data_IF_134183146332
#
_entry.id   IF_134183146332
#
_cell.length_a   1.000
_cell.length_b   1.000
_cell.length_c   1.000
_cell.angle_alpha   90.00
_cell.angle_beta   90.00
_cell.angle_gamma   90.00
#
_symmetry.space_group_name_H-M   'P 1'
#
loop_
_entity.id
_entity.type
_entity.pdbx_description
1 polymer ?
2 non-polymer ?
3 non-polymer ?
4 non-polymer ?
5 non-polymer ?
6 non-polymer ?
7 water ?
#
# COMPACT_ATOMS: atom_id res chain seq x y z
N UNK A 3 -25.21 5.11 5.39
CA UNK A 3 -23.92 4.71 4.84
C UNK A 3 -23.06 5.93 4.49
N UNK A 4 -21.77 5.69 4.27
CA UNK A 4 -20.89 6.77 3.84
C UNK A 4 -20.90 6.87 2.32
N UNK A 5 -21.61 5.94 1.68
CA UNK A 5 -21.70 5.85 0.23
C UNK A 5 -23.13 5.54 -0.18
N UNK A 6 -23.51 5.98 -1.37
CA UNK A 6 -24.84 5.68 -1.89
C UNK A 6 -24.79 4.59 -2.96
N UNK A 7 -23.80 4.66 -3.85
CA UNK A 7 -23.70 3.68 -4.94
C UNK A 7 -22.57 2.67 -4.75
N UNK A 8 -22.94 1.40 -4.69
CA UNK A 8 -21.95 0.32 -4.53
C UNK A 8 -22.09 -0.70 -5.65
N UNK A 9 -20.94 -1.10 -6.18
CA UNK A 9 -20.91 -2.23 -7.10
C UNK A 9 -20.32 -3.42 -6.39
N UNK A 10 -21.01 -4.55 -6.48
CA UNK A 10 -20.52 -5.79 -5.90
C UNK A 10 -20.04 -6.74 -6.98
N UNK A 11 -18.73 -6.95 -7.03
CA UNK A 11 -18.11 -7.82 -8.02
C UNK A 11 -18.00 -9.24 -7.50
N UNK A 12 -18.58 -10.20 -8.23
CA UNK A 12 -18.63 -11.57 -7.80
C UNK A 12 -19.86 -11.75 -6.93
N UNK A 13 -20.98 -11.24 -7.42
CA UNK A 13 -22.17 -11.05 -6.61
C UNK A 13 -22.91 -12.34 -6.21
N UNK A 14 -22.54 -13.49 -6.79
CA UNK A 14 -23.20 -14.74 -6.43
C UNK A 14 -22.49 -15.45 -5.28
N UNK A 15 -21.37 -14.86 -4.86
CA UNK A 15 -20.59 -15.44 -3.77
C UNK A 15 -21.40 -15.43 -2.49
N UNK A 16 -21.02 -16.30 -1.56
CA UNK A 16 -21.79 -16.46 -0.32
C UNK A 16 -21.81 -15.19 0.51
N UNK A 17 -20.64 -14.62 0.73
CA UNK A 17 -20.57 -13.35 1.45
C UNK A 17 -21.24 -12.21 0.67
N UNK A 18 -20.97 -12.13 -0.62
CA UNK A 18 -21.59 -11.11 -1.47
C UNK A 18 -23.11 -11.13 -1.42
N UNK A 19 -23.70 -12.32 -1.48
CA UNK A 19 -25.15 -12.41 -1.44
C UNK A 19 -25.73 -11.96 -0.10
N UNK A 20 -25.10 -12.38 1.00
CA UNK A 20 -25.55 -11.96 2.33
C UNK A 20 -25.38 -10.45 2.52
N UNK A 21 -24.30 -9.90 1.95
CA UNK A 21 -24.04 -8.48 2.05
C UNK A 21 -25.13 -7.75 1.29
N UNK A 22 -25.44 -8.26 0.10
CA UNK A 22 -26.48 -7.64 -0.72
C UNK A 22 -27.80 -7.50 0.04
N UNK A 23 -28.26 -8.60 0.64
CA UNK A 23 -29.51 -8.59 1.38
C UNK A 23 -29.45 -7.62 2.56
N UNK A 24 -28.31 -7.60 3.25
CA UNK A 24 -28.15 -6.67 4.39
C UNK A 24 -28.19 -5.21 3.94
N UNK A 25 -27.57 -4.91 2.81
CA UNK A 25 -27.56 -3.54 2.33
C UNK A 25 -28.94 -3.13 1.86
N UNK A 26 -29.71 -4.07 1.32
CA UNK A 26 -31.08 -3.74 0.90
C UNK A 26 -32.02 -3.51 2.07
N UNK A 27 -31.85 -4.32 3.12
CA UNK A 27 -32.73 -4.25 4.28
C UNK A 27 -32.42 -3.06 5.18
N UNK A 28 -31.12 -2.76 5.35
CA UNK A 28 -30.69 -1.78 6.35
C UNK A 28 -30.07 -0.49 5.84
N UNK A 29 -29.99 -0.31 4.51
CA UNK A 29 -29.55 0.96 3.96
C UNK A 29 -30.42 1.35 2.78
N UNK A 30 -30.17 2.55 2.27
CA UNK A 30 -30.85 3.03 1.07
C UNK A 30 -29.89 3.03 -0.13
N UNK A 31 -28.84 2.24 -0.04
CA UNK A 31 -27.84 2.17 -1.11
C UNK A 31 -28.40 1.62 -2.42
N UNK A 32 -27.87 2.11 -3.53
CA UNK A 32 -28.20 1.57 -4.84
C UNK A 32 -27.09 0.60 -5.23
N UNK A 33 -27.48 -0.64 -5.54
CA UNK A 33 -26.53 -1.74 -5.66
C UNK A 33 -26.47 -2.26 -7.08
N UNK A 34 -25.26 -2.38 -7.60
CA UNK A 34 -25.05 -3.00 -8.90
C UNK A 34 -24.32 -4.32 -8.66
N UNK A 35 -24.91 -5.41 -9.16
CA UNK A 35 -24.39 -6.75 -8.97
C UNK A 35 -23.73 -7.24 -10.26
N UNK A 36 -22.54 -7.80 -10.15
CA UNK A 36 -21.80 -8.26 -11.30
C UNK A 36 -21.27 -9.67 -11.08
N UNK A 37 -21.46 -10.55 -12.07
CA UNK A 37 -20.85 -11.87 -12.01
C UNK A 37 -21.40 -12.79 -13.06
N UNK A 38 -20.94 -14.04 -13.04
CA UNK A 38 -21.32 -15.00 -14.06
C UNK A 38 -22.76 -15.49 -13.91
N UNK A 39 -23.56 -15.31 -14.96
CA UNK A 39 -24.89 -15.91 -15.03
C UNK A 39 -25.80 -15.52 -13.87
N UNK A 40 -25.67 -14.28 -13.38
CA UNK A 40 -26.44 -13.85 -12.21
C UNK A 40 -27.94 -14.02 -12.36
N UNK A 41 -28.46 -13.80 -13.57
CA UNK A 41 -29.89 -13.78 -13.76
C UNK A 41 -30.51 -15.15 -13.47
N UNK A 42 -29.71 -16.20 -13.59
CA UNK A 42 -30.22 -17.55 -13.34
C UNK A 42 -29.68 -18.11 -12.02
N UNK A 43 -29.05 -17.26 -11.22
CA UNK A 43 -28.46 -17.69 -9.95
C UNK A 43 -28.96 -16.89 -8.74
N UNK A 44 -28.99 -15.56 -8.87
CA UNK A 44 -29.42 -14.66 -7.80
C UNK A 44 -30.93 -14.81 -7.53
N UNK A 45 -31.34 -14.82 -6.25
CA UNK A 45 -32.77 -15.00 -5.99
C UNK A 45 -33.65 -13.89 -6.57
N UNK A 46 -34.88 -14.22 -6.95
CA UNK A 46 -35.76 -13.26 -7.62
C UNK A 46 -36.06 -12.00 -6.81
N UNK A 47 -36.15 -12.10 -5.48
CA UNK A 47 -36.44 -10.92 -4.66
C UNK A 47 -35.27 -9.93 -4.65
N UNK A 48 -34.07 -10.41 -4.96
CA UNK A 48 -32.91 -9.54 -5.09
C UNK A 48 -32.85 -8.96 -6.50
N UNK A 49 -32.96 -9.81 -7.51
CA UNK A 49 -32.95 -9.35 -8.90
C UNK A 49 -34.02 -8.31 -9.19
N UNK A 50 -35.22 -8.49 -8.62
CA UNK A 50 -36.35 -7.60 -8.89
C UNK A 50 -36.43 -6.39 -7.98
N UNK A 51 -35.49 -6.24 -7.05
CA UNK A 51 -35.54 -5.12 -6.12
C UNK A 51 -35.27 -3.80 -6.85
N UNK A 52 -36.00 -2.76 -6.47
CA UNK A 52 -35.90 -1.47 -7.15
C UNK A 52 -34.49 -0.88 -7.07
N UNK A 53 -33.76 -1.20 -6.01
CA UNK A 53 -32.42 -0.64 -5.83
C UNK A 53 -31.30 -1.54 -6.32
N UNK A 54 -31.67 -2.54 -7.12
CA UNK A 54 -30.69 -3.48 -7.65
C UNK A 54 -30.59 -3.40 -9.17
N UNK A 55 -29.35 -3.37 -9.66
CA UNK A 55 -29.07 -3.47 -11.08
C UNK A 55 -28.19 -4.71 -11.27
N UNK A 56 -28.55 -5.53 -12.25
CA UNK A 56 -27.82 -6.78 -12.51
C UNK A 56 -27.09 -6.75 -13.83
N UNK A 57 -25.78 -7.02 -13.79
CA UNK A 57 -24.98 -7.14 -15.00
C UNK A 57 -24.24 -8.49 -14.99
N UNK A 58 -24.36 -9.24 -16.08
CA UNK A 58 -23.70 -10.53 -16.17
C UNK A 58 -22.36 -10.43 -16.88
N UNK A 59 -21.35 -11.08 -16.32
CA UNK A 59 -20.04 -11.13 -16.97
C UNK A 59 -18.98 -11.70 -16.05
N UNK A 60 -17.78 -11.88 -16.58
CA UNK A 60 -16.68 -12.42 -15.78
C UNK A 60 -15.66 -11.33 -15.49
N UNK A 61 -14.78 -11.58 -14.52
CA UNK A 61 -13.76 -10.59 -14.15
C UNK A 61 -12.80 -10.32 -15.30
N UNK A 62 -12.91 -11.09 -16.38
CA UNK A 62 -12.05 -10.93 -17.56
C UNK A 62 -12.77 -10.23 -18.71
N UNK A 63 -13.92 -9.63 -18.43
CA UNK A 63 -14.66 -8.88 -19.44
C UNK A 63 -14.54 -7.38 -19.20
N UNK A 64 -13.60 -6.72 -19.90
CA UNK A 64 -13.27 -5.32 -19.63
C UNK A 64 -14.47 -4.38 -19.81
N UNK A 65 -15.21 -4.54 -20.89
CA UNK A 65 -16.34 -3.66 -21.17
C UNK A 65 -17.45 -3.76 -20.13
N UNK A 66 -17.82 -4.98 -19.80
CA UNK A 66 -18.89 -5.21 -18.83
C UNK A 66 -18.49 -4.77 -17.41
N UNK A 67 -17.24 -5.03 -17.04
CA UNK A 67 -16.73 -4.57 -15.75
C UNK A 67 -16.81 -3.05 -15.64
N UNK A 68 -16.40 -2.37 -16.72
CA UNK A 68 -16.42 -0.92 -16.72
C UNK A 68 -17.84 -0.38 -16.59
N UNK A 69 -18.78 -1.02 -17.29
CA UNK A 69 -20.19 -0.68 -17.17
C UNK A 69 -20.65 -0.83 -15.71
N UNK A 70 -20.28 -1.94 -15.09
CA UNK A 70 -20.69 -2.23 -13.73
C UNK A 70 -20.22 -1.22 -12.68
N UNK A 71 -19.03 -0.64 -12.89
CA UNK A 71 -18.47 0.29 -11.90
C UNK A 71 -18.62 1.76 -12.25
N UNK A 72 -19.25 2.03 -13.41
CA UNK A 72 -19.42 3.39 -13.92
C UNK A 72 -19.86 4.41 -12.87
N UNK A 73 -20.91 4.09 -12.13
CA UNK A 73 -21.44 5.03 -11.15
C UNK A 73 -21.10 4.67 -9.71
N UNK A 74 -20.15 3.77 -9.50
CA UNK A 74 -19.79 3.34 -8.15
C UNK A 74 -19.07 4.43 -7.33
N UNK A 75 -19.44 4.54 -6.06
CA UNK A 75 -18.70 5.35 -5.09
C UNK A 75 -17.79 4.42 -4.27
N UNK A 76 -18.13 3.13 -4.25
CA UNK A 76 -17.32 2.12 -3.57
C UNK A 76 -17.55 0.79 -4.29
N UNK A 77 -16.51 -0.03 -4.36
CA UNK A 77 -16.61 -1.33 -5.01
C UNK A 77 -16.23 -2.44 -4.06
N UNK A 78 -17.07 -3.47 -3.94
CA UNK A 78 -16.72 -4.62 -3.13
C UNK A 78 -16.24 -5.73 -4.05
N UNK A 79 -15.05 -6.23 -3.80
CA UNK A 79 -14.48 -7.28 -4.62
C UNK A 79 -14.59 -8.58 -3.84
N UNK A 80 -15.46 -9.46 -4.32
CA UNK A 80 -15.88 -10.63 -3.55
C UNK A 80 -14.93 -11.81 -3.58
N UNK A 81 -13.91 -11.75 -4.43
CA UNK A 81 -12.86 -12.76 -4.48
C UNK A 81 -11.55 -12.11 -4.88
N UNK A 82 -10.47 -12.49 -4.20
CA UNK A 82 -9.12 -12.04 -4.53
C UNK A 82 -8.23 -13.26 -4.69
N UNK A 83 -8.53 -14.07 -5.71
CA UNK A 83 -7.89 -15.37 -5.88
C UNK A 83 -6.85 -15.43 -6.99
N UNK A 84 -6.86 -14.43 -7.87
CA UNK A 84 -6.10 -14.47 -9.10
C UNK A 84 -5.49 -13.11 -9.38
N UNK A 85 -4.19 -13.08 -9.66
CA UNK A 85 -3.52 -11.84 -10.05
C UNK A 85 -4.08 -11.29 -11.35
N UNK A 86 -4.34 -12.17 -12.31
CA UNK A 86 -4.86 -11.73 -13.60
C UNK A 86 -6.26 -11.14 -13.48
N UNK A 87 -7.11 -11.79 -12.69
CA UNK A 87 -8.46 -11.29 -12.49
C UNK A 87 -8.40 -9.97 -11.74
N UNK A 88 -7.51 -9.89 -10.74
CA UNK A 88 -7.39 -8.67 -9.95
C UNK A 88 -6.91 -7.53 -10.84
N UNK A 89 -6.00 -7.83 -11.75
CA UNK A 89 -5.47 -6.83 -12.67
C UNK A 89 -6.56 -6.30 -13.59
N UNK A 90 -7.44 -7.17 -14.04
CA UNK A 90 -8.53 -6.79 -14.93
C UNK A 90 -9.48 -5.83 -14.22
N UNK A 91 -9.74 -6.12 -12.95
CA UNK A 91 -10.62 -5.28 -12.14
C UNK A 91 -9.95 -3.93 -11.89
N UNK A 92 -8.69 -3.95 -11.48
CA UNK A 92 -7.96 -2.70 -11.28
C UNK A 92 -7.94 -1.83 -12.54
N UNK A 93 -7.83 -2.46 -13.71
CA UNK A 93 -7.78 -1.68 -14.95
C UNK A 93 -9.13 -1.03 -15.22
N UNK A 94 -10.21 -1.76 -14.93
CA UNK A 94 -11.56 -1.22 -15.15
C UNK A 94 -11.83 -0.06 -14.21
N UNK A 95 -11.51 -0.24 -12.93
CA UNK A 95 -11.59 0.87 -11.98
C UNK A 95 -10.78 2.09 -12.42
N UNK A 96 -9.55 1.88 -12.89
CA UNK A 96 -8.71 2.97 -13.35
C UNK A 96 -9.37 3.74 -14.51
N UNK A 97 -9.94 3.02 -15.47
CA UNK A 97 -10.58 3.65 -16.63
C UNK A 97 -11.77 4.57 -16.24
N UNK A 98 -12.42 4.27 -15.12
CA UNK A 98 -13.54 5.08 -14.66
C UNK A 98 -13.17 5.95 -13.46
N UNK A 99 -11.89 5.95 -13.12
CA UNK A 99 -11.38 6.70 -11.98
C UNK A 99 -12.13 6.40 -10.68
N UNK A 100 -12.42 5.12 -10.45
CA UNK A 100 -13.06 4.71 -9.21
C UNK A 100 -11.95 4.44 -8.21
N UNK A 101 -12.10 4.92 -6.97
CA UNK A 101 -10.98 4.81 -6.02
C UNK A 101 -11.21 3.94 -4.78
N UNK A 102 -12.44 3.89 -4.26
CA UNK A 102 -12.70 3.19 -3.00
C UNK A 102 -13.09 1.73 -3.24
N UNK A 103 -12.30 0.81 -2.67
CA UNK A 103 -12.57 -0.60 -2.85
C UNK A 103 -12.36 -1.38 -1.56
N UNK A 104 -13.27 -2.33 -1.31
CA UNK A 104 -13.13 -3.25 -0.17
C UNK A 104 -13.02 -4.64 -0.79
N UNK A 105 -11.97 -5.40 -0.44
CA UNK A 105 -11.80 -6.72 -1.04
C UNK A 105 -11.62 -7.79 0.02
N UNK A 106 -12.02 -9.04 -0.27
CA UNK A 106 -11.85 -10.11 0.71
C UNK A 106 -10.77 -11.10 0.28
N UNK A 107 -9.85 -11.38 1.21
CA UNK A 107 -8.68 -12.21 0.97
C UNK A 107 -8.61 -13.23 2.11
N UNK A 108 -7.62 -14.11 2.05
CA UNK A 108 -7.49 -15.15 3.08
C UNK A 108 -6.45 -14.75 4.11
N UNK A 109 -6.72 -15.02 5.37
CA UNK A 109 -5.73 -14.73 6.40
C UNK A 109 -4.65 -15.80 6.40
N UNK A 110 -3.48 -15.49 6.95
CA UNK A 110 -2.43 -16.47 7.11
C UNK A 110 -1.25 -16.40 6.13
N UNK A 111 -1.41 -15.64 5.06
CA UNK A 111 -0.39 -15.53 4.01
C UNK A 111 0.94 -15.01 4.52
N UNK A 112 0.89 -14.20 5.56
CA UNK A 112 2.07 -13.52 6.05
C UNK A 112 2.62 -14.15 7.32
N UNK A 113 2.09 -15.31 7.69
CA UNK A 113 2.61 -16.04 8.83
C UNK A 113 1.92 -15.66 10.12
N UNK A 114 0.81 -14.94 10.01
CA UNK A 114 0.16 -14.39 11.19
C UNK A 114 -0.56 -15.41 12.09
N UNK A 115 -0.94 -16.57 11.55
CA UNK A 115 -1.58 -17.58 12.39
C UNK A 115 -0.55 -18.20 13.33
N UNK A 116 -0.98 -18.61 14.54
CA UNK A 116 -0.09 -19.37 15.42
C UNK A 116 0.22 -20.73 14.81
N UNK A 117 1.26 -21.40 15.31
CA UNK A 117 1.86 -22.56 14.66
C UNK A 117 0.88 -23.66 14.27
N UNK A 118 0.07 -24.12 15.22
CA UNK A 118 -0.82 -25.25 14.94
C UNK A 118 -1.92 -24.92 13.94
N UNK A 119 -2.55 -23.76 14.11
CA UNK A 119 -3.58 -23.33 13.19
C UNK A 119 -2.99 -23.07 11.80
N UNK A 120 -1.78 -22.51 11.75
CA UNK A 120 -1.12 -22.27 10.47
C UNK A 120 -0.86 -23.59 9.75
N UNK A 121 -0.34 -24.56 10.48
CA UNK A 121 -0.06 -25.87 9.89
C UNK A 121 -1.34 -26.51 9.35
N UNK A 122 -2.40 -26.55 10.16
CA UNK A 122 -3.67 -27.11 9.72
C UNK A 122 -4.17 -26.39 8.47
N UNK A 123 -4.10 -25.07 8.49
CA UNK A 123 -4.62 -24.25 7.40
C UNK A 123 -3.97 -24.61 6.07
N UNK A 124 -2.65 -24.66 6.05
CA UNK A 124 -1.96 -24.92 4.80
C UNK A 124 -2.00 -26.39 4.38
N UNK A 125 -2.26 -27.29 5.34
CA UNK A 125 -2.51 -28.67 4.99
C UNK A 125 -3.85 -28.81 4.28
N UNK A 126 -4.67 -27.79 4.36
CA UNK A 126 -6.03 -27.82 3.83
C UNK A 126 -6.30 -26.82 2.72
N UNK A 127 -5.23 -26.31 2.11
CA UNK A 127 -5.32 -25.42 0.96
C UNK A 127 -4.26 -25.83 -0.07
N UNK A 128 -4.65 -25.77 -1.36
CA UNK A 128 -3.63 -26.01 -2.39
C UNK A 128 -2.64 -24.85 -2.43
N UNK A 129 -1.37 -25.15 -2.63
CA UNK A 129 -0.35 -24.12 -2.77
C UNK A 129 -0.75 -23.10 -3.82
N UNK A 130 -1.36 -23.57 -4.91
CA UNK A 130 -1.75 -22.68 -5.99
C UNK A 130 -2.79 -21.66 -5.55
N UNK A 131 -3.71 -22.05 -4.67
CA UNK A 131 -4.72 -21.12 -4.19
C UNK A 131 -4.07 -20.05 -3.34
N UNK A 132 -3.18 -20.49 -2.44
CA UNK A 132 -2.45 -19.56 -1.57
C UNK A 132 -1.62 -18.57 -2.38
N UNK A 133 -0.86 -19.07 -3.35
CA UNK A 133 0.00 -18.16 -4.09
C UNK A 133 -0.80 -17.25 -5.02
N UNK A 134 -1.94 -17.75 -5.50
CA UNK A 134 -2.89 -16.90 -6.22
C UNK A 134 -3.40 -15.74 -5.37
N UNK A 135 -3.78 -16.03 -4.14
CA UNK A 135 -4.23 -15.01 -3.22
C UNK A 135 -3.12 -13.99 -2.97
N UNK A 136 -1.88 -14.47 -2.84
CA UNK A 136 -0.78 -13.56 -2.57
C UNK A 136 -0.57 -12.64 -3.77
N UNK A 137 -0.65 -13.21 -4.97
CA UNK A 137 -0.52 -12.39 -6.18
C UNK A 137 -1.64 -11.35 -6.33
N UNK A 138 -2.88 -11.72 -5.99
CA UNK A 138 -3.99 -10.77 -6.10
C UNK A 138 -3.78 -9.57 -5.16
N UNK A 139 -3.29 -9.87 -3.96
CA UNK A 139 -2.95 -8.84 -3.00
C UNK A 139 -1.91 -7.89 -3.57
N UNK A 140 -0.84 -8.43 -4.16
CA UNK A 140 0.21 -7.59 -4.73
C UNK A 140 -0.32 -6.67 -5.82
N UNK A 141 -1.23 -7.18 -6.64
CA UNK A 141 -1.82 -6.37 -7.69
C UNK A 141 -2.63 -5.21 -7.09
N UNK A 142 -3.36 -5.49 -6.01
CA UNK A 142 -4.17 -4.46 -5.39
C UNK A 142 -3.26 -3.39 -4.78
N UNK A 143 -2.18 -3.81 -4.14
CA UNK A 143 -1.23 -2.85 -3.57
C UNK A 143 -0.59 -1.93 -4.62
N UNK A 144 -0.36 -2.45 -5.82
CA UNK A 144 0.27 -1.67 -6.88
C UNK A 144 -0.68 -0.65 -7.48
N UNK A 145 -1.97 -0.88 -7.26
CA UNK A 145 -3.00 0.01 -7.78
C UNK A 145 -2.98 1.36 -7.05
N UNK A 146 -3.67 2.34 -7.62
CA UNK A 146 -3.79 3.66 -6.99
C UNK A 146 -4.97 3.75 -6.03
N UNK A 147 -5.57 2.62 -5.72
CA UNK A 147 -6.86 2.59 -5.00
C UNK A 147 -6.76 2.89 -3.52
N UNK A 148 -7.81 3.51 -2.99
CA UNK A 148 -8.01 3.61 -1.57
C UNK A 148 -8.73 2.33 -1.16
N UNK A 149 -7.95 1.28 -0.94
CA UNK A 149 -8.50 -0.05 -0.71
C UNK A 149 -8.49 -0.43 0.76
N UNK A 150 -9.38 -1.36 1.13
CA UNK A 150 -9.27 -2.07 2.38
C UNK A 150 -9.30 -3.55 2.04
N UNK A 151 -8.29 -4.29 2.49
CA UNK A 151 -8.26 -5.73 2.31
C UNK A 151 -8.74 -6.31 3.62
N UNK A 152 -9.72 -7.21 3.55
CA UNK A 152 -10.17 -7.93 4.74
C UNK A 152 -9.60 -9.33 4.67
N UNK A 153 -8.68 -9.64 5.60
CA UNK A 153 -8.10 -10.98 5.65
C UNK A 153 -9.01 -11.88 6.48
N UNK A 154 -9.73 -12.78 5.81
CA UNK A 154 -10.70 -13.61 6.49
C UNK A 154 -10.12 -14.93 6.93
N UNK A 155 -10.43 -15.32 8.16
CA UNK A 155 -10.08 -16.65 8.62
C UNK A 155 -11.14 -17.63 8.12
N UNK A 156 -11.08 -18.88 8.57
CA UNK A 156 -11.96 -19.90 8.01
C UNK A 156 -13.45 -19.58 8.18
N UNK A 157 -14.21 -19.77 7.10
CA UNK A 157 -15.60 -19.34 7.08
C UNK A 157 -16.60 -20.44 7.36
N UNK A 158 -17.72 -20.07 7.98
CA UNK A 158 -18.87 -20.95 8.13
C UNK A 158 -20.12 -20.07 8.23
N UNK A 159 -21.30 -20.69 8.21
CA UNK A 159 -22.54 -19.93 8.28
C UNK A 159 -23.27 -20.15 9.59
N UNK A 160 -23.61 -19.05 10.26
CA UNK A 160 -24.45 -19.10 11.44
C UNK A 160 -24.99 -17.70 11.74
N UNK A 161 -26.28 -17.47 11.43
CA UNK A 161 -26.99 -16.20 11.66
C UNK A 161 -26.96 -15.75 13.13
N UNK A 162 -26.76 -16.70 14.05
CA UNK A 162 -26.75 -16.40 15.47
C UNK A 162 -25.39 -15.96 15.99
N UNK A 163 -24.38 -16.02 15.13
CA UNK A 163 -23.02 -15.66 15.52
C UNK A 163 -22.46 -14.54 14.65
N UNK A 164 -22.77 -13.30 15.01
CA UNK A 164 -22.42 -12.16 14.17
C UNK A 164 -21.34 -11.29 14.81
N UNK A 165 -20.77 -11.75 15.91
CA UNK A 165 -19.67 -11.03 16.54
C UNK A 165 -18.35 -11.20 15.77
N UNK A 166 -17.61 -10.11 15.63
CA UNK A 166 -16.32 -10.14 14.97
C UNK A 166 -15.35 -9.22 15.69
N UNK A 167 -14.06 -9.47 15.50
CA UNK A 167 -13.04 -8.50 15.89
C UNK A 167 -12.14 -8.26 14.72
N UNK A 168 -11.63 -7.04 14.64
CA UNK A 168 -10.68 -6.70 13.60
C UNK A 168 -9.29 -6.94 14.17
N UNK A 169 -8.38 -7.39 13.32
CA UNK A 169 -7.02 -7.72 13.73
C UNK A 169 -6.05 -6.88 12.89
N UNK A 170 -5.22 -6.05 13.55
CA UNK A 170 -4.41 -5.12 12.76
C UNK A 170 -3.28 -5.80 12.00
N UNK A 171 -2.75 -5.14 10.98
CA UNK A 171 -1.68 -5.77 10.21
C UNK A 171 -0.46 -6.01 11.10
N UNK A 172 0.13 -7.20 10.93
CA UNK A 172 1.29 -7.58 11.70
C UNK A 172 0.96 -8.26 13.01
N UNK A 173 -0.30 -8.17 13.44
CA UNK A 173 -0.68 -8.77 14.72
C UNK A 173 -0.88 -10.28 14.58
N UNK A 174 -0.58 -11.01 15.65
CA UNK A 174 -0.91 -12.43 15.65
C UNK A 174 -2.41 -12.62 15.44
N UNK A 175 -2.78 -13.51 14.52
CA UNK A 175 -4.18 -13.76 14.19
C UNK A 175 -4.58 -15.09 14.84
N UNK A 176 -5.19 -15.03 16.02
CA UNK A 176 -5.45 -16.24 16.78
C UNK A 176 -6.79 -16.90 16.51
N UNK A 177 -7.70 -16.19 15.84
CA UNK A 177 -9.05 -16.69 15.59
C UNK A 177 -9.08 -17.68 14.42
N UNK A 178 -9.56 -18.90 14.69
CA UNK A 178 -9.51 -19.98 13.71
C UNK A 178 -10.70 -19.97 12.76
N UNK A 179 -11.68 -19.12 13.03
CA UNK A 179 -12.89 -19.12 12.23
C UNK A 179 -13.67 -17.82 12.42
N UNK A 180 -14.60 -17.58 11.50
CA UNK A 180 -15.53 -16.45 11.60
C UNK A 180 -16.75 -16.75 10.72
N UNK A 181 -17.94 -16.35 11.14
CA UNK A 181 -19.13 -16.66 10.34
C UNK A 181 -19.20 -15.67 9.17
N UNK A 182 -19.81 -16.08 8.08
CA UNK A 182 -19.98 -15.15 6.96
C UNK A 182 -20.88 -13.97 7.38
N UNK A 183 -21.82 -14.21 8.28
CA UNK A 183 -22.70 -13.16 8.75
C UNK A 183 -21.93 -12.12 9.55
N UNK A 184 -20.95 -12.56 10.32
CA UNK A 184 -20.11 -11.63 11.07
C UNK A 184 -19.24 -10.80 10.12
N UNK A 185 -18.76 -11.42 9.06
CA UNK A 185 -17.96 -10.69 8.07
C UNK A 185 -18.82 -9.65 7.37
N UNK A 186 -20.05 -10.01 7.05
CA UNK A 186 -20.98 -9.05 6.49
C UNK A 186 -21.17 -7.85 7.43
N UNK A 187 -21.31 -8.10 8.73
CA UNK A 187 -21.44 -7.01 9.68
C UNK A 187 -20.19 -6.12 9.68
N UNK A 188 -19.02 -6.74 9.60
CA UNK A 188 -17.78 -5.95 9.55
C UNK A 188 -17.73 -5.07 8.29
N UNK A 189 -18.15 -5.62 7.16
CA UNK A 189 -18.20 -4.83 5.92
C UNK A 189 -19.22 -3.69 6.05
N UNK A 190 -20.39 -4.00 6.60
CA UNK A 190 -21.43 -3.00 6.84
C UNK A 190 -20.85 -1.88 7.71
N UNK A 191 -20.13 -2.25 8.75
CA UNK A 191 -19.62 -1.25 9.69
C UNK A 191 -18.56 -0.36 9.05
N UNK A 192 -17.68 -0.94 8.25
CA UNK A 192 -16.68 -0.18 7.49
C UNK A 192 -17.35 0.78 6.51
N UNK A 193 -18.40 0.31 5.83
CA UNK A 193 -19.17 1.18 4.94
C UNK A 193 -19.88 2.33 5.67
N UNK A 194 -19.98 2.23 7.00
CA UNK A 194 -20.64 3.28 7.78
C UNK A 194 -19.66 4.07 8.65
N UNK A 195 -18.38 3.77 8.51
CA UNK A 195 -17.35 4.44 9.31
C UNK A 195 -17.21 5.92 8.94
N UNK A 196 -17.49 6.79 9.90
CA UNK A 196 -17.30 8.22 9.70
C UNK A 196 -15.85 8.52 9.35
N UNK A 197 -14.94 7.83 10.04
CA UNK A 197 -13.51 7.98 9.80
C UNK A 197 -12.95 6.76 9.06
N UNK A 198 -12.57 6.97 7.81
CA UNK A 198 -12.05 5.89 6.98
C UNK A 198 -10.57 5.61 7.25
N UNK A 199 -9.93 6.46 8.04
CA UNK A 199 -8.49 6.38 8.30
C UNK A 199 -7.91 4.98 8.56
N UNK A 200 -8.51 4.21 9.50
CA UNK A 200 -7.93 2.91 9.81
C UNK A 200 -8.11 1.90 8.69
N UNK A 201 -8.92 2.27 7.70
CA UNK A 201 -9.23 1.36 6.60
C UNK A 201 -8.60 1.83 5.29
N UNK A 202 -7.75 2.84 5.39
CA UNK A 202 -7.22 3.50 4.20
C UNK A 202 -5.94 2.82 3.70
N UNK A 203 -6.07 1.99 2.66
CA UNK A 203 -4.96 1.18 2.14
C UNK A 203 -4.33 0.34 3.24
N UNK A 204 -5.19 -0.31 4.02
CA UNK A 204 -4.75 -1.21 5.07
C UNK A 204 -5.28 -2.64 4.84
N UNK A 205 -4.63 -3.59 5.50
CA UNK A 205 -5.05 -4.98 5.42
C UNK A 205 -5.40 -5.48 6.81
N UNK A 206 -6.69 -5.69 7.03
CA UNK A 206 -7.20 -5.96 8.36
C UNK A 206 -7.83 -7.34 8.45
N UNK A 207 -7.50 -8.06 9.52
CA UNK A 207 -8.08 -9.38 9.71
C UNK A 207 -9.47 -9.32 10.32
N UNK A 208 -10.28 -10.34 10.04
CA UNK A 208 -11.62 -10.39 10.62
C UNK A 208 -11.80 -11.79 11.18
N UNK A 209 -12.05 -11.89 12.48
CA UNK A 209 -12.16 -13.17 13.13
C UNK A 209 -13.23 -13.18 14.21
N UNK A 210 -13.70 -14.38 14.56
CA UNK A 210 -14.68 -14.51 15.64
C UNK A 210 -13.94 -14.53 16.97
N UNK A 211 -14.27 -13.59 17.88
CA UNK A 211 -13.62 -13.63 19.18
C UNK A 211 -13.76 -14.98 19.89
N UNK A 212 -12.72 -15.38 20.61
CA UNK A 212 -12.77 -16.58 21.41
C UNK A 212 -12.62 -17.87 20.63
N UNK A 213 -12.15 -17.78 19.39
CA UNK A 213 -11.95 -18.99 18.60
C UNK A 213 -10.46 -19.32 18.48
N UNK A 214 -9.76 -19.26 19.60
CA UNK A 214 -8.34 -19.58 19.63
C UNK A 214 -8.13 -21.08 19.61
N UNK A 215 -8.32 -21.66 18.43
CA UNK A 215 -8.31 -23.10 18.26
C UNK A 215 -7.15 -23.52 17.38
N UNK A 216 -6.82 -24.82 17.41
CA UNK A 216 -5.76 -25.40 16.58
C UNK A 216 -6.25 -25.64 15.16
N UNK A 217 -7.56 -25.60 14.97
CA UNK A 217 -8.19 -25.73 13.66
C UNK A 217 -9.57 -25.11 13.72
N UNK A 218 -10.08 -24.63 12.58
CA UNK A 218 -11.48 -24.23 12.61
C UNK A 218 -12.41 -25.38 12.99
N UNK A 219 -13.52 -25.06 13.67
CA UNK A 219 -14.53 -26.07 14.00
C UNK A 219 -15.72 -25.95 13.07
N UNK A 220 -15.86 -24.78 12.45
CA UNK A 220 -16.97 -24.52 11.52
C UNK A 220 -18.36 -24.59 12.17
N UNK A 221 -18.40 -24.45 13.50
CA UNK A 221 -19.66 -24.32 14.22
C UNK A 221 -19.44 -23.62 15.55
N UNK B 4 20.17 4.95 -18.72
CA UNK B 4 18.75 4.96 -18.43
C UNK B 4 18.24 6.36 -18.07
N UNK B 5 18.86 6.97 -17.06
CA UNK B 5 18.49 8.33 -16.68
C UNK B 5 19.70 9.27 -16.73
N UNK B 6 19.50 10.45 -17.33
CA UNK B 6 20.56 11.44 -17.40
C UNK B 6 20.25 12.63 -16.47
N UNK B 7 18.98 13.02 -16.38
CA UNK B 7 18.59 14.18 -15.56
C UNK B 7 17.84 13.75 -14.30
N UNK B 8 18.42 14.05 -13.15
CA UNK B 8 17.81 13.73 -11.86
C UNK B 8 17.65 14.98 -11.00
N UNK B 9 16.51 15.09 -10.32
CA UNK B 9 16.31 16.14 -9.31
C UNK B 9 16.27 15.49 -7.95
N UNK B 10 17.01 16.06 -7.01
CA UNK B 10 17.06 15.54 -5.65
C UNK B 10 16.33 16.55 -4.78
N UNK B 11 15.16 16.15 -4.28
CA UNK B 11 14.30 16.99 -3.45
C UNK B 11 14.63 16.76 -1.98
N UNK B 12 14.98 17.82 -1.25
CA UNK B 12 15.52 17.66 0.09
C UNK B 12 17.01 17.34 0.07
N UNK B 13 17.75 18.10 -0.72
CA UNK B 13 19.13 17.76 -1.04
C UNK B 13 20.08 17.90 0.14
N UNK B 14 19.67 18.59 1.22
CA UNK B 14 20.56 18.65 2.39
C UNK B 14 20.33 17.47 3.34
N UNK B 15 19.48 16.54 2.90
CA UNK B 15 19.26 15.32 3.66
C UNK B 15 20.55 14.52 3.76
N UNK B 16 20.69 13.73 4.81
CA UNK B 16 21.90 12.96 5.00
C UNK B 16 22.05 11.94 3.89
N UNK B 17 20.99 11.21 3.59
CA UNK B 17 21.05 10.26 2.47
C UNK B 17 21.18 11.02 1.14
N UNK B 18 20.41 12.09 0.98
CA UNK B 18 20.49 12.88 -0.24
C UNK B 18 21.89 13.39 -0.54
N UNK B 19 22.58 13.92 0.48
CA UNK B 19 23.93 14.44 0.27
C UNK B 19 24.86 13.33 -0.22
N UNK B 20 24.76 12.16 0.41
CA UNK B 20 25.62 11.03 0.05
C UNK B 20 25.30 10.52 -1.35
N UNK B 21 24.02 10.55 -1.71
CA UNK B 21 23.62 10.14 -3.05
C UNK B 21 24.19 11.08 -4.11
N UNK B 22 24.08 12.38 -3.86
CA UNK B 22 24.61 13.36 -4.80
C UNK B 22 26.09 13.14 -5.07
N UNK B 23 26.86 12.90 -4.00
CA UNK B 23 28.29 12.70 -4.15
C UNK B 23 28.60 11.45 -4.97
N UNK B 24 27.84 10.39 -4.72
CA UNK B 24 28.00 9.13 -5.44
C UNK B 24 27.68 9.27 -6.91
N UNK B 25 26.58 9.97 -7.22
CA UNK B 25 26.20 10.18 -8.61
C UNK B 25 27.20 11.06 -9.35
N UNK B 26 27.75 12.07 -8.68
CA UNK B 26 28.77 12.90 -9.33
C UNK B 26 30.07 12.14 -9.57
N UNK B 27 30.42 11.24 -8.66
CA UNK B 27 31.67 10.51 -8.74
C UNK B 27 31.57 9.37 -9.77
N UNK B 28 30.40 8.74 -9.82
CA UNK B 28 30.29 7.48 -10.55
C UNK B 28 29.38 7.50 -11.80
N UNK B 29 28.77 8.65 -12.08
CA UNK B 29 27.92 8.76 -13.27
C UNK B 29 28.15 10.06 -14.02
N UNK B 30 27.51 10.18 -15.17
CA UNK B 30 27.51 11.42 -15.92
C UNK B 30 26.16 12.15 -15.82
N UNK B 31 25.38 11.87 -14.79
CA UNK B 31 24.07 12.49 -14.66
C UNK B 31 24.15 14.00 -14.40
N UNK B 32 23.15 14.73 -14.90
CA UNK B 32 22.98 16.13 -14.58
C UNK B 32 22.05 16.22 -13.39
N UNK B 33 22.52 16.87 -12.32
CA UNK B 33 21.83 16.81 -11.04
C UNK B 33 21.30 18.19 -10.61
N UNK B 34 20.01 18.23 -10.28
CA UNK B 34 19.42 19.44 -9.73
C UNK B 34 19.09 19.22 -8.26
N UNK B 35 19.55 20.13 -7.40
CA UNK B 35 19.39 20.02 -5.96
C UNK B 35 18.38 21.05 -5.47
N UNK B 36 17.44 20.63 -4.64
CA UNK B 36 16.42 21.52 -4.10
C UNK B 36 16.28 21.37 -2.58
N UNK B 37 16.25 22.48 -1.86
CA UNK B 37 16.03 22.42 -0.42
C UNK B 37 16.40 23.74 0.23
N UNK B 38 16.36 23.78 1.56
CA UNK B 38 16.55 25.03 2.30
C UNK B 38 18.02 25.35 2.52
N UNK B 39 18.41 26.59 2.20
CA UNK B 39 19.74 27.12 2.48
C UNK B 39 20.83 26.28 1.83
N UNK B 40 20.56 25.76 0.64
CA UNK B 40 21.52 24.92 -0.04
C UNK B 40 22.85 25.60 -0.39
N UNK B 41 22.85 26.92 -0.56
CA UNK B 41 24.09 27.60 -0.95
C UNK B 41 25.17 27.46 0.11
N UNK B 42 24.74 27.21 1.35
CA UNK B 42 25.66 26.97 2.45
C UNK B 42 25.72 25.51 2.84
N UNK B 43 24.58 24.82 2.77
CA UNK B 43 24.52 23.44 3.25
C UNK B 43 25.09 22.40 2.30
N UNK B 44 25.13 22.70 1.01
CA UNK B 44 25.80 21.81 0.04
C UNK B 44 27.25 22.26 -0.07
N UNK B 45 28.22 21.33 0.04
CA UNK B 45 29.64 21.74 0.00
C UNK B 45 29.98 22.45 -1.30
N UNK B 46 30.90 23.42 -1.25
CA UNK B 46 31.20 24.22 -2.44
C UNK B 46 31.74 23.37 -3.60
N UNK B 47 32.44 22.29 -3.31
CA UNK B 47 32.97 21.45 -4.37
C UNK B 47 31.86 20.74 -5.13
N UNK B 48 30.71 20.59 -4.50
CA UNK B 48 29.52 20.00 -5.13
C UNK B 48 28.80 21.07 -5.94
N UNK B 49 28.59 22.23 -5.32
CA UNK B 49 27.92 23.33 -6.00
C UNK B 49 28.69 23.75 -7.25
N UNK B 50 30.03 23.74 -7.17
CA UNK B 50 30.87 24.19 -8.27
C UNK B 50 31.01 23.17 -9.40
N UNK B 51 30.52 21.96 -9.16
CA UNK B 51 30.61 20.89 -10.15
C UNK B 51 29.74 21.21 -11.36
N UNK B 52 30.29 20.97 -12.55
CA UNK B 52 29.63 21.39 -13.79
C UNK B 52 28.25 20.78 -14.03
N UNK B 53 28.01 19.60 -13.49
CA UNK B 53 26.73 18.94 -13.74
C UNK B 53 25.65 19.28 -12.71
N UNK B 54 25.95 20.22 -11.82
CA UNK B 54 25.07 20.49 -10.68
C UNK B 54 24.38 21.85 -10.79
N UNK B 55 23.09 21.83 -10.54
CA UNK B 55 22.24 23.03 -10.50
C UNK B 55 21.61 23.10 -9.12
N UNK B 56 21.59 24.28 -8.52
CA UNK B 56 21.10 24.46 -7.15
C UNK B 56 19.96 25.45 -7.08
N UNK B 57 18.87 25.04 -6.42
CA UNK B 57 17.74 25.92 -6.14
C UNK B 57 17.34 25.86 -4.67
N UNK B 58 17.28 27.02 -4.01
CA UNK B 58 16.86 27.05 -2.61
C UNK B 58 15.34 27.20 -2.49
N UNK B 59 14.74 26.43 -1.59
CA UNK B 59 13.30 26.52 -1.38
C UNK B 59 12.79 25.33 -0.60
N UNK B 60 11.49 25.37 -0.28
CA UNK B 60 10.83 24.30 0.45
C UNK B 60 9.80 23.59 -0.42
N UNK B 61 9.36 22.42 0.02
CA UNK B 61 8.40 21.65 -0.76
C UNK B 61 7.06 22.38 -0.92
N UNK B 62 6.78 23.34 -0.04
CA UNK B 62 5.54 24.09 -0.11
C UNK B 62 5.60 25.28 -1.06
N UNK B 63 6.72 25.43 -1.76
CA UNK B 63 6.85 26.49 -2.76
C UNK B 63 6.65 25.95 -4.17
N UNK B 64 5.41 26.08 -4.68
CA UNK B 64 5.06 25.47 -5.99
C UNK B 64 5.90 25.96 -7.18
N UNK B 65 6.15 27.26 -7.26
CA UNK B 65 6.93 27.81 -8.36
C UNK B 65 8.35 27.28 -8.40
N UNK B 66 9.03 27.34 -7.25
CA UNK B 66 10.42 26.90 -7.16
C UNK B 66 10.54 25.37 -7.27
N UNK B 67 9.54 24.67 -6.76
CA UNK B 67 9.49 23.23 -6.87
C UNK B 67 9.36 22.81 -8.34
N UNK B 68 8.52 23.52 -9.09
CA UNK B 68 8.34 23.18 -10.50
C UNK B 68 9.61 23.47 -11.30
N UNK B 69 10.31 24.55 -10.95
CA UNK B 69 11.58 24.85 -11.60
C UNK B 69 12.57 23.73 -11.33
N UNK B 70 12.53 23.18 -10.13
CA UNK B 70 13.48 22.15 -9.73
C UNK B 70 13.31 20.84 -10.51
N UNK B 71 12.06 20.48 -10.80
CA UNK B 71 11.79 19.20 -11.44
C UNK B 71 11.60 19.27 -12.95
N UNK B 72 11.66 20.47 -13.51
CA UNK B 72 11.24 20.67 -14.91
C UNK B 72 11.89 19.72 -15.94
N UNK B 73 13.17 19.43 -15.78
CA UNK B 73 13.91 18.58 -16.74
C UNK B 73 14.15 17.16 -16.25
N UNK B 74 13.56 16.82 -15.12
CA UNK B 74 13.87 15.54 -14.49
C UNK B 74 13.33 14.37 -15.28
N UNK B 75 14.16 13.34 -15.43
CA UNK B 75 13.70 12.04 -15.92
C UNK B 75 13.41 11.14 -14.73
N UNK B 76 14.04 11.43 -13.59
CA UNK B 76 13.78 10.72 -12.35
C UNK B 76 13.92 11.71 -11.19
N UNK B 77 13.08 11.57 -10.17
CA UNK B 77 13.13 12.49 -9.04
C UNK B 77 13.36 11.66 -7.77
N UNK B 78 14.33 12.07 -6.96
CA UNK B 78 14.54 11.41 -5.67
C UNK B 78 13.92 12.29 -4.62
N UNK B 79 13.06 11.71 -3.80
CA UNK B 79 12.36 12.43 -2.74
C UNK B 79 13.02 12.05 -1.42
N UNK B 80 13.75 13.00 -0.84
CA UNK B 80 14.63 12.70 0.28
C UNK B 80 13.96 12.67 1.63
N UNK B 81 12.66 12.96 1.66
CA UNK B 81 11.85 12.85 2.88
C UNK B 81 10.40 12.60 2.48
N UNK B 82 9.75 11.70 3.21
CA UNK B 82 8.33 11.41 3.00
C UNK B 82 7.64 11.53 4.34
N UNK B 83 7.58 12.76 4.84
CA UNK B 83 7.22 13.03 6.23
C UNK B 83 5.88 13.75 6.40
N UNK B 84 5.36 14.27 5.31
CA UNK B 84 4.17 15.10 5.35
C UNK B 84 3.25 14.80 4.18
N UNK B 85 1.97 14.56 4.46
CA UNK B 85 0.99 14.34 3.42
C UNK B 85 0.86 15.57 2.52
N UNK B 86 0.81 16.75 3.12
CA UNK B 86 0.68 17.98 2.37
C UNK B 86 1.88 18.20 1.46
N UNK B 87 3.08 17.95 1.99
CA UNK B 87 4.28 18.15 1.19
C UNK B 87 4.36 17.14 0.06
N UNK B 88 3.98 15.89 0.34
CA UNK B 88 4.01 14.86 -0.69
C UNK B 88 3.04 15.22 -1.80
N UNK B 89 1.87 15.74 -1.42
CA UNK B 89 0.87 16.16 -2.39
C UNK B 89 1.39 17.30 -3.28
N UNK B 90 2.13 18.23 -2.67
CA UNK B 90 2.74 19.32 -3.43
C UNK B 90 3.69 18.76 -4.48
N UNK B 91 4.51 17.79 -4.07
CA UNK B 91 5.45 17.17 -4.98
C UNK B 91 4.74 16.41 -6.11
N UNK B 92 3.74 15.62 -5.76
CA UNK B 92 3.00 14.88 -6.77
C UNK B 92 2.37 15.82 -7.80
N UNK B 93 1.82 16.94 -7.33
CA UNK B 93 1.19 17.90 -8.23
C UNK B 93 2.23 18.50 -9.19
N UNK B 94 3.42 18.82 -8.66
CA UNK B 94 4.46 19.40 -9.48
C UNK B 94 4.93 18.42 -10.55
N UNK B 95 5.14 17.17 -10.16
CA UNK B 95 5.54 16.14 -11.10
C UNK B 95 4.47 15.93 -12.16
N UNK B 96 3.22 15.84 -11.71
CA UNK B 96 2.10 15.66 -12.61
C UNK B 96 2.03 16.78 -13.65
N UNK B 97 2.19 18.02 -13.20
CA UNK B 97 2.09 19.17 -14.10
C UNK B 97 3.25 19.24 -15.10
N UNK B 98 4.40 18.68 -14.74
CA UNK B 98 5.54 18.68 -15.64
C UNK B 98 5.65 17.34 -16.37
N UNK B 99 4.66 16.49 -16.16
CA UNK B 99 4.60 15.18 -16.81
C UNK B 99 5.81 14.31 -16.49
N UNK B 100 6.25 14.35 -15.23
CA UNK B 100 7.38 13.56 -14.77
C UNK B 100 6.85 12.24 -14.18
N UNK B 101 7.41 11.12 -14.61
CA UNK B 101 6.84 9.82 -14.24
C UNK B 101 7.57 9.08 -13.13
N UNK B 102 8.91 9.13 -13.13
CA UNK B 102 9.69 8.25 -12.28
C UNK B 102 10.14 8.90 -10.98
N UNK B 103 9.83 8.27 -9.86
CA UNK B 103 10.19 8.82 -8.56
C UNK B 103 10.67 7.74 -7.60
N UNK B 104 11.71 8.06 -6.83
CA UNK B 104 12.20 7.16 -5.79
C UNK B 104 12.17 7.93 -4.48
N UNK B 105 11.49 7.39 -3.47
CA UNK B 105 11.38 8.09 -2.20
C UNK B 105 11.83 7.22 -1.05
N UNK B 106 12.25 7.86 0.04
CA UNK B 106 12.67 7.13 1.24
C UNK B 106 11.70 7.42 2.37
N UNK B 107 11.25 6.33 2.99
CA UNK B 107 10.23 6.38 4.03
C UNK B 107 10.74 5.61 5.25
N UNK B 108 9.97 5.63 6.33
CA UNK B 108 10.31 4.86 7.52
C UNK B 108 9.65 3.48 7.46
N UNK B 109 10.43 2.45 7.71
CA UNK B 109 9.88 1.09 7.81
C UNK B 109 9.10 0.97 9.11
N UNK B 110 8.12 0.06 9.13
CA UNK B 110 7.41 -0.25 10.35
C UNK B 110 5.96 0.20 10.35
N UNK B 111 5.55 0.90 9.29
CA UNK B 111 4.19 1.44 9.20
C UNK B 111 3.11 0.41 8.94
N UNK B 112 3.48 -0.76 8.42
CA UNK B 112 2.50 -1.78 8.10
C UNK B 112 2.60 -2.95 9.06
N UNK B 113 3.17 -2.71 10.23
CA UNK B 113 3.33 -3.73 11.24
C UNK B 113 4.36 -4.79 10.87
N UNK B 114 5.29 -4.46 9.98
CA UNK B 114 6.23 -5.46 9.48
C UNK B 114 7.38 -5.76 10.45
N UNK B 115 7.63 -4.86 11.40
CA UNK B 115 8.66 -5.07 12.42
C UNK B 115 8.16 -6.08 13.42
N UNK B 116 9.06 -6.95 13.92
CA UNK B 116 8.70 -7.79 15.07
C UNK B 116 8.27 -6.95 16.27
N UNK B 117 7.54 -7.56 17.20
CA UNK B 117 6.96 -6.82 18.31
C UNK B 117 7.94 -5.94 19.10
N UNK B 118 9.07 -6.51 19.52
CA UNK B 118 10.01 -5.75 20.33
C UNK B 118 10.61 -4.55 19.61
N UNK B 119 11.05 -4.75 18.37
CA UNK B 119 11.63 -3.69 17.58
C UNK B 119 10.58 -2.64 17.23
N UNK B 120 9.36 -3.10 17.01
CA UNK B 120 8.25 -2.21 16.71
C UNK B 120 7.97 -1.30 17.91
N UNK B 121 7.97 -1.87 19.11
CA UNK B 121 7.78 -1.08 20.33
C UNK B 121 8.87 -0.04 20.49
N UNK B 122 10.13 -0.47 20.39
CA UNK B 122 11.23 0.47 20.53
C UNK B 122 11.09 1.59 19.49
N UNK B 123 10.74 1.23 18.26
CA UNK B 123 10.57 2.20 17.19
C UNK B 123 9.55 3.28 17.53
N UNK B 124 8.35 2.86 17.91
CA UNK B 124 7.32 3.81 18.30
C UNK B 124 7.71 4.60 19.55
N UNK B 125 8.49 3.98 20.43
CA UNK B 125 8.98 4.64 21.64
C UNK B 125 9.98 5.76 21.33
N UNK B 126 10.51 5.78 20.11
CA UNK B 126 11.55 6.72 19.74
C UNK B 126 11.22 7.59 18.52
N UNK B 127 9.94 7.70 18.22
CA UNK B 127 9.45 8.59 17.17
C UNK B 127 8.27 9.40 17.66
N UNK B 128 8.21 10.68 17.27
CA UNK B 128 7.05 11.51 17.62
C UNK B 128 5.79 10.97 16.91
N UNK B 129 4.65 10.99 17.60
CA UNK B 129 3.40 10.53 17.01
C UNK B 129 3.11 11.25 15.70
N UNK B 130 3.37 12.55 15.65
CA UNK B 130 3.11 13.34 14.45
C UNK B 130 3.99 12.92 13.27
N UNK B 131 5.17 12.41 13.57
CA UNK B 131 6.09 11.95 12.54
C UNK B 131 5.55 10.67 11.90
N UNK B 132 5.12 9.74 12.75
CA UNK B 132 4.59 8.47 12.27
C UNK B 132 3.34 8.73 11.41
N UNK B 133 2.45 9.57 11.92
CA UNK B 133 1.23 9.94 11.18
C UNK B 133 1.56 10.58 9.84
N UNK B 134 2.53 11.49 9.83
CA UNK B 134 2.91 12.15 8.60
C UNK B 134 3.49 11.21 7.58
N UNK B 135 4.29 10.24 8.05
CA UNK B 135 4.90 9.26 7.15
C UNK B 135 3.80 8.42 6.50
N UNK B 136 2.78 8.06 7.27
CA UNK B 136 1.66 7.29 6.74
C UNK B 136 0.93 8.06 5.65
N UNK B 137 0.68 9.35 5.90
CA UNK B 137 -0.05 10.17 4.96
C UNK B 137 0.76 10.38 3.68
N UNK B 138 2.06 10.64 3.83
CA UNK B 138 2.93 10.84 2.68
C UNK B 138 2.98 9.58 1.82
N UNK B 139 3.11 8.43 2.48
CA UNK B 139 3.10 7.17 1.73
C UNK B 139 1.82 7.02 0.92
N UNK B 140 0.67 7.29 1.55
CA UNK B 140 -0.62 7.08 0.86
C UNK B 140 -0.75 8.02 -0.33
N UNK B 141 -0.37 9.28 -0.14
CA UNK B 141 -0.40 10.24 -1.23
C UNK B 141 0.41 9.77 -2.45
N UNK B 142 1.62 9.27 -2.22
CA UNK B 142 2.45 8.84 -3.34
C UNK B 142 1.88 7.59 -4.00
N UNK B 143 1.45 6.64 -3.19
CA UNK B 143 0.97 5.37 -3.76
C UNK B 143 -0.40 5.49 -4.45
N UNK B 144 -1.17 6.53 -4.12
CA UNK B 144 -2.45 6.77 -4.78
C UNK B 144 -2.29 7.67 -6.03
N UNK B 145 -1.07 8.16 -6.23
CA UNK B 145 -0.76 8.88 -7.47
C UNK B 145 -0.60 7.88 -8.60
N UNK B 146 -0.47 8.37 -9.83
CA UNK B 146 -0.19 7.49 -10.97
C UNK B 146 1.29 7.48 -11.34
N UNK B 147 2.14 7.95 -10.44
CA UNK B 147 3.58 8.00 -10.72
C UNK B 147 4.21 6.61 -10.70
N UNK B 148 5.31 6.44 -11.43
CA UNK B 148 6.05 5.19 -11.37
C UNK B 148 7.04 5.31 -10.23
N UNK B 149 6.57 4.97 -9.02
CA UNK B 149 7.33 5.20 -7.80
C UNK B 149 8.06 3.94 -7.34
N UNK B 150 9.18 4.14 -6.64
CA UNK B 150 9.76 3.09 -5.81
C UNK B 150 9.93 3.70 -4.43
N UNK B 151 9.32 3.09 -3.42
CA UNK B 151 9.47 3.62 -2.07
C UNK B 151 10.41 2.67 -1.35
N UNK B 152 11.41 3.23 -0.67
CA UNK B 152 12.33 2.42 0.11
C UNK B 152 12.01 2.65 1.57
N UNK B 153 11.53 1.61 2.23
CA UNK B 153 11.20 1.67 3.64
C UNK B 153 12.45 1.38 4.45
N UNK B 154 13.01 2.40 5.10
CA UNK B 154 14.31 2.27 5.74
C UNK B 154 14.13 1.96 7.21
N UNK B 155 14.99 1.07 7.73
CA UNK B 155 15.02 0.83 9.16
C UNK B 155 15.99 1.86 9.78
N UNK B 156 16.36 1.69 11.04
CA UNK B 156 17.11 2.74 11.74
C UNK B 156 18.48 3.02 11.14
N UNK B 157 18.78 4.30 10.93
CA UNK B 157 19.93 4.71 10.14
C UNK B 157 21.17 5.05 10.94
N UNK B 158 22.33 4.77 10.36
CA UNK B 158 23.61 5.21 10.90
C UNK B 158 24.61 5.37 9.78
N UNK B 159 25.75 5.98 10.08
CA UNK B 159 26.80 6.19 9.09
C UNK B 159 27.99 5.30 9.37
N UNK B 160 28.41 4.57 8.35
CA UNK B 160 29.66 3.83 8.38
C UNK B 160 30.12 3.56 6.95
N UNK B 161 31.21 4.21 6.52
CA UNK B 161 31.69 4.06 5.15
C UNK B 161 32.06 2.62 4.79
N UNK B 162 32.27 1.79 5.82
CA UNK B 162 32.68 0.39 5.61
C UNK B 162 31.48 -0.56 5.58
N UNK B 163 30.29 -0.01 5.78
CA UNK B 163 29.06 -0.79 5.75
C UNK B 163 28.27 -0.43 4.50
N UNK B 164 28.31 -1.31 3.50
CA UNK B 164 27.58 -1.03 2.27
C UNK B 164 26.64 -2.16 1.86
N UNK B 165 26.60 -3.23 2.65
CA UNK B 165 25.72 -4.35 2.35
C UNK B 165 24.28 -4.06 2.77
N UNK B 166 23.34 -4.45 1.92
CA UNK B 166 21.93 -4.27 2.21
C UNK B 166 21.18 -5.48 1.68
N UNK B 167 19.97 -5.68 2.20
CA UNK B 167 19.06 -6.65 1.62
C UNK B 167 17.73 -5.95 1.40
N UNK B 168 17.01 -6.39 0.38
CA UNK B 168 15.71 -5.82 0.07
C UNK B 168 14.63 -6.74 0.62
N UNK B 169 13.65 -6.14 1.29
CA UNK B 169 12.61 -6.90 1.97
C UNK B 169 11.26 -6.60 1.32
N UNK B 170 10.68 -7.61 0.66
CA UNK B 170 9.46 -7.35 -0.10
C UNK B 170 8.30 -6.93 0.80
N UNK B 171 7.40 -6.11 0.28
CA UNK B 171 6.20 -5.75 1.03
C UNK B 171 5.42 -7.01 1.46
N UNK B 172 5.00 -7.04 2.72
CA UNK B 172 4.25 -8.18 3.21
C UNK B 172 5.10 -9.19 3.94
N UNK B 173 6.41 -9.01 3.89
CA UNK B 173 7.33 -9.93 4.55
C UNK B 173 7.82 -9.33 5.87
N UNK B 174 8.23 -10.20 6.80
CA UNK B 174 8.79 -9.73 8.07
C UNK B 174 10.01 -8.87 7.79
N UNK B 175 10.08 -7.72 8.45
CA UNK B 175 11.23 -6.84 8.38
C UNK B 175 11.94 -6.94 9.73
N UNK B 176 13.00 -7.73 9.81
CA UNK B 176 13.63 -8.03 11.09
C UNK B 176 14.91 -7.24 11.38
N UNK B 177 15.44 -6.55 10.36
CA UNK B 177 16.68 -5.82 10.51
C UNK B 177 16.46 -4.51 11.27
N UNK B 178 17.20 -4.33 12.37
CA UNK B 178 17.03 -3.16 13.22
C UNK B 178 17.79 -1.91 12.75
N UNK B 179 18.63 -2.06 11.74
CA UNK B 179 19.44 -0.94 11.28
C UNK B 179 19.97 -1.14 9.87
N UNK B 180 20.47 -0.05 9.29
CA UNK B 180 21.10 -0.04 7.98
C UNK B 180 21.87 1.27 7.86
N UNK B 181 23.05 1.23 7.23
CA UNK B 181 23.86 2.43 7.06
C UNK B 181 23.32 3.26 5.92
N UNK B 182 23.51 4.57 6.02
CA UNK B 182 23.11 5.45 4.94
C UNK B 182 23.92 5.14 3.67
N UNK B 183 25.16 4.74 3.85
CA UNK B 183 25.98 4.34 2.70
C UNK B 183 25.37 3.15 1.97
N UNK B 184 24.84 2.19 2.73
CA UNK B 184 24.21 1.02 2.11
C UNK B 184 22.92 1.40 1.39
N UNK B 185 22.16 2.33 1.98
CA UNK B 185 20.95 2.80 1.33
C UNK B 185 21.28 3.51 0.02
N UNK B 186 22.35 4.31 0.03
CA UNK B 186 22.77 5.00 -1.18
C UNK B 186 23.14 3.99 -2.25
N UNK B 187 23.79 2.90 -1.85
CA UNK B 187 24.14 1.86 -2.80
C UNK B 187 22.89 1.24 -3.41
N UNK B 188 21.87 1.01 -2.57
CA UNK B 188 20.61 0.45 -3.05
C UNK B 188 19.94 1.39 -4.07
N UNK B 189 19.95 2.69 -3.77
CA UNK B 189 19.38 3.67 -4.69
C UNK B 189 20.17 3.68 -6.01
N UNK B 190 21.49 3.72 -5.91
CA UNK B 190 22.34 3.67 -7.11
C UNK B 190 22.03 2.44 -7.95
N UNK B 191 21.88 1.31 -7.28
CA UNK B 191 21.62 0.04 -7.98
C UNK B 191 20.26 0.05 -8.68
N UNK B 192 19.27 0.67 -8.06
CA UNK B 192 17.94 0.77 -8.68
C UNK B 192 17.98 1.71 -9.89
N UNK B 193 18.73 2.80 -9.76
CA UNK B 193 18.89 3.74 -10.87
C UNK B 193 19.60 3.12 -12.07
N UNK B 194 20.34 2.03 -11.84
CA UNK B 194 21.07 1.40 -12.93
C UNK B 194 20.55 0.00 -13.26
N UNK B 195 19.39 -0.34 -12.71
CA UNK B 195 18.81 -1.67 -12.92
C UNK B 195 18.65 -1.99 -14.41
N UNK B 196 19.16 -3.14 -14.83
CA UNK B 196 18.96 -3.57 -16.22
C UNK B 196 17.45 -3.63 -16.54
N UNK B 197 16.66 -4.15 -15.61
CA UNK B 197 15.21 -4.20 -15.74
C UNK B 197 14.58 -3.45 -14.58
N UNK B 198 13.77 -2.44 -14.89
CA UNK B 198 13.14 -1.59 -13.88
C UNK B 198 11.83 -2.17 -13.33
N UNK B 199 11.27 -3.14 -14.04
CA UNK B 199 9.98 -3.70 -13.67
C UNK B 199 9.82 -4.08 -12.19
N UNK B 200 10.82 -4.74 -11.60
CA UNK B 200 10.76 -5.08 -10.18
C UNK B 200 10.62 -3.88 -9.24
N UNK B 201 10.92 -2.67 -9.72
CA UNK B 201 10.85 -1.47 -8.87
C UNK B 201 9.68 -0.58 -9.28
N UNK B 202 8.88 -1.06 -10.22
CA UNK B 202 7.75 -0.29 -10.73
C UNK B 202 6.59 -0.29 -9.75
N UNK B 203 6.32 0.88 -9.17
CA UNK B 203 5.26 1.03 -8.16
C UNK B 203 5.35 -0.01 -7.07
N UNK B 204 6.54 -0.15 -6.50
CA UNK B 204 6.75 -1.07 -5.38
C UNK B 204 7.27 -0.36 -4.14
N UNK B 205 7.09 -1.02 -2.99
CA UNK B 205 7.58 -0.49 -1.73
C UNK B 205 8.40 -1.57 -1.09
N UNK B 206 9.70 -1.32 -0.99
CA UNK B 206 10.67 -2.33 -0.62
C UNK B 206 11.46 -1.91 0.63
N UNK B 207 11.59 -2.81 1.58
CA UNK B 207 12.37 -2.50 2.76
C UNK B 207 13.86 -2.62 2.45
N UNK B 208 14.67 -1.79 3.12
CA UNK B 208 16.12 -1.86 2.98
C UNK B 208 16.73 -1.98 4.37
N UNK B 209 17.45 -3.06 4.61
CA UNK B 209 18.02 -3.31 5.92
C UNK B 209 19.40 -3.95 5.84
N UNK B 210 20.14 -3.85 6.93
CA UNK B 210 21.43 -4.53 7.03
C UNK B 210 21.26 -5.97 7.51
N UNK B 211 21.64 -6.95 6.68
CA UNK B 211 21.57 -8.35 7.10
C UNK B 211 22.30 -8.59 8.42
N UNK B 212 21.76 -9.47 9.26
CA UNK B 212 22.38 -9.85 10.51
C UNK B 212 22.16 -8.85 11.64
N UNK B 213 21.11 -8.04 11.53
CA UNK B 213 20.81 -7.06 12.57
C UNK B 213 19.45 -7.34 13.24
N UNK B 214 19.16 -8.62 13.46
CA UNK B 214 17.90 -9.00 14.09
C UNK B 214 17.93 -8.72 15.58
N UNK B 215 17.93 -7.44 15.92
CA UNK B 215 17.99 -6.99 17.30
C UNK B 215 16.64 -6.43 17.73
N UNK B 216 16.46 -6.29 19.03
CA UNK B 216 15.24 -5.67 19.55
C UNK B 216 15.31 -4.15 19.46
N UNK B 217 16.48 -3.63 19.10
CA UNK B 217 16.67 -2.20 18.86
C UNK B 217 18.01 -1.98 18.16
N UNK B 218 18.17 -0.83 17.50
CA UNK B 218 19.44 -0.52 16.83
C UNK B 218 20.60 -0.63 17.80
N UNK B 219 21.72 -1.21 17.36
CA UNK B 219 22.84 -1.49 18.26
C UNK B 219 23.49 -0.20 18.77
N UNK B 220 23.48 0.84 17.94
CA UNK B 220 24.07 2.12 18.32
C UNK B 220 23.19 2.89 19.30
#
# INVERSE_FOLDING_TARGET
>A
SNAMYKYITILGAAGQIAQKLTATLLTYTDMHITLYGRQLKTRIPPEIIDHERVTVIEGSFQNPGKLEQAVTNAEVVFVGAMESGSDMASIVKALSRKNIRRVIGVSMAGLSGEFPVALEKWTFDNLPISYVQGERQARNVLRESNLNYTILRLTWLYNDPEKTDYELIPEGAQFNDAQVSREAVVKAIFDILHAADETPFHRTSIGVGEPGTHYDKPSFH
>B
SNAMYKYITILGAAGQIAQKLTATLLTYTDMHITLYGRQLKTRIPPEIIDHERVTVIEGSFQNPGKLEQAVTNAEVVFVGAMESGSDMASIVKALSRKNIRRVIGVSMAGLSGEFPVALEKWTFDNLPISYVQGERQARNVLRESNLNYTILRLTWLYNDPEKTDYELIPEGAQFNDAQVSREAVVKAIFDILHAADETPFHRTSIGVGEPGTHYDKPSFH
#
